data_IF_932562699061
#
_entry.id   IF_932562699061
#
_cell.length_a   1.000
_cell.length_b   1.000
_cell.length_c   1.000
_cell.angle_alpha   90.00
_cell.angle_beta   90.00
_cell.angle_gamma   90.00
#
_symmetry.space_group_name_H-M   'P 1'
#
loop_
_entity.id
_entity.type
_entity.pdbx_description
1 polymer ?
#
# COMPACT_ATOMS: atom_id res chain seq x y z
N UNK A 1 37.71 -13.40 -28.73
CA UNK A 1 37.52 -12.74 -27.70
C UNK A 1 37.49 -12.35 -26.48
N UNK A 2 37.08 -13.28 -25.52
CA UNK A 2 36.88 -13.75 -23.88
C UNK A 2 38.02 -14.89 -23.79
N UNK A 3 38.49 -15.50 -24.24
CA UNK A 3 39.84 -16.29 -24.26
C UNK A 3 41.21 -15.65 -24.39
N UNK A 4 40.95 -14.40 -25.01
CA UNK A 4 42.20 -13.55 -24.95
C UNK A 4 42.20 -12.62 -23.69
N UNK A 5 40.90 -12.24 -23.60
CA UNK A 5 40.63 -11.01 -22.73
C UNK A 5 41.26 -11.79 -21.46
N UNK A 6 40.69 -12.86 -21.07
CA UNK A 6 40.58 -13.36 -19.68
C UNK A 6 42.11 -13.98 -19.92
N UNK A 7 43.24 -14.21 -20.61
CA UNK A 7 44.62 -14.34 -20.58
C UNK A 7 45.32 -12.90 -20.86
N UNK A 8 44.94 -12.38 -21.83
CA UNK A 8 45.96 -11.06 -21.68
C UNK A 8 46.03 -9.76 -20.19
N UNK A 9 44.53 -9.78 -20.42
CA UNK A 9 44.08 -8.81 -19.33
C UNK A 9 43.94 -8.75 -18.19
N UNK A 10 43.31 -9.81 -17.69
CA UNK A 10 42.67 -10.47 -16.51
C UNK A 10 44.23 -11.32 -15.70
N UNK A 11 44.77 -12.20 -16.69
CA UNK A 11 45.76 -13.12 -16.04
C UNK A 11 45.14 -14.10 -15.60
N UNK A 12 43.33 -14.24 -15.85
CA UNK A 12 43.12 -15.62 -15.51
C UNK A 12 42.69 -16.67 -16.52
N UNK A 13 44.25 -17.05 -16.40
CA UNK A 13 45.08 -18.33 -17.11
C UNK A 13 43.51 -19.88 -17.09
N UNK A 14 43.07 -19.87 -16.48
CA UNK A 14 42.39 -21.20 -16.21
C UNK A 14 40.58 -20.80 -17.28
N UNK A 15 40.00 -19.74 -16.60
CA UNK A 15 39.03 -19.15 -18.07
C UNK A 15 39.80 -19.29 -19.30
N UNK A 16 40.53 -18.55 -19.39
CA UNK A 16 41.59 -18.43 -20.85
C UNK A 16 41.45 -19.65 -21.65
N UNK A 17 41.92 -20.79 -21.21
CA UNK A 17 42.75 -22.29 -21.58
C UNK A 17 40.95 -22.73 -21.42
N UNK A 18 39.81 -22.60 -20.66
CA UNK A 18 38.41 -23.27 -20.68
C UNK A 18 37.82 -22.70 -22.05
N UNK A 19 37.75 -21.42 -22.25
CA UNK A 19 37.18 -20.65 -23.20
C UNK A 19 38.20 -21.22 -24.97
N UNK A 20 38.95 -21.69 -24.57
CA UNK A 20 39.93 -21.54 -26.22
C UNK A 20 39.57 -23.27 -26.26
N UNK A 21 39.98 -24.26 -25.85
CA UNK A 21 38.93 -25.14 -25.56
C UNK A 21 37.70 -25.55 -26.20
N UNK A 22 36.73 -24.82 -25.83
CA UNK A 22 35.39 -24.92 -26.18
C UNK A 22 35.70 -24.51 -27.36
N UNK A 23 36.36 -22.79 -28.31
CA UNK A 23 36.53 -22.71 -29.29
C UNK A 23 37.11 -23.30 -30.38
N UNK A 24 38.06 -23.86 -29.85
CA UNK A 24 38.84 -25.20 -30.82
C UNK A 24 37.94 -26.34 -30.92
N UNK A 25 36.67 -26.91 -30.05
CA UNK A 25 35.54 -28.08 -30.85
C UNK A 25 34.88 -27.05 -31.59
N UNK A 26 34.33 -25.99 -31.78
CA UNK A 26 33.83 -24.91 -32.33
C UNK A 26 34.05 -25.03 -33.53
N UNK A 27 35.49 -25.20 -33.86
CA UNK A 27 36.28 -24.33 -35.49
C UNK A 27 36.39 -26.18 -35.61
N UNK A 28 36.63 -26.61 -35.11
CA UNK A 28 36.96 -28.31 -35.84
C UNK A 28 35.17 -28.44 -36.22
N UNK A 29 34.32 -28.56 -35.86
CA UNK A 29 32.84 -28.37 -36.53
C UNK A 29 32.01 -28.05 -37.40
N UNK A 30 32.42 -26.34 -36.83
CA UNK A 30 31.89 -25.41 -37.90
C UNK A 30 32.46 -24.96 -39.15
N UNK A 31 33.80 -24.94 -38.74
CA UNK A 31 34.85 -24.47 -40.23
C UNK A 31 36.20 -25.71 -40.27
N UNK A 32 35.62 -27.15 -41.05
CA UNK A 32 36.49 -27.85 -40.87
C UNK A 32 37.52 -27.59 -42.08
N UNK A 33 37.17 -26.85 -43.40
CA UNK A 33 38.24 -26.26 -44.47
C UNK A 33 39.42 -25.19 -43.97
N UNK A 34 39.03 -24.82 -42.51
CA UNK A 34 39.63 -23.13 -42.10
C UNK A 34 40.93 -23.93 -41.10
N UNK A 35 41.80 -24.76 -41.69
CA UNK A 35 42.78 -25.48 -41.19
C UNK A 35 43.95 -24.04 -40.68
N UNK A 36 44.08 -22.92 -41.14
CA UNK A 36 45.31 -22.15 -40.53
C UNK A 36 44.65 -21.93 -39.21
N UNK A 37 43.29 -21.16 -39.27
CA UNK A 37 42.94 -20.32 -37.75
C UNK A 37 43.42 -21.52 -36.94
N UNK A 38 42.32 -22.80 -37.09
CA UNK A 38 42.53 -24.08 -36.08
C UNK A 38 44.07 -24.10 -35.33
N UNK A 39 45.24 -23.84 -36.69
CA UNK A 39 46.48 -24.15 -36.09
C UNK A 39 47.19 -22.96 -35.14
N UNK A 40 46.42 -21.69 -35.66
CA UNK A 40 46.84 -20.31 -34.64
C UNK A 40 45.98 -20.80 -33.42
N UNK A 41 44.65 -21.25 -33.11
CA UNK A 41 44.35 -21.41 -31.71
C UNK A 41 44.68 -22.48 -31.27
N UNK A 42 45.58 -23.32 -31.91
CA UNK A 42 46.65 -24.76 -31.15
C UNK A 42 47.91 -23.95 -30.47
N UNK A 43 48.62 -23.19 -31.26
CA UNK A 43 49.49 -22.47 -30.95
C UNK A 43 49.30 -21.58 -29.69
N UNK A 44 48.35 -20.98 -29.62
CA UNK A 44 48.04 -20.17 -28.82
C UNK A 44 47.61 -20.91 -27.42
N UNK A 45 47.09 -22.51 -27.52
CA UNK A 45 46.20 -22.75 -26.53
C UNK A 45 47.93 -23.78 -26.10
N UNK A 46 48.88 -23.77 -27.16
CA UNK A 46 50.31 -24.21 -26.60
C UNK A 46 50.83 -23.11 -24.79
N UNK A 47 50.45 -22.14 -25.84
CA UNK A 47 51.28 -21.19 -24.56
C UNK A 47 50.57 -21.13 -23.55
N UNK A 48 49.26 -21.13 -23.42
CA UNK A 48 48.18 -21.58 -22.42
C UNK A 48 48.69 -22.61 -21.59
N UNK A 49 48.87 -23.80 -22.18
CA UNK A 49 49.50 -24.71 -21.59
C UNK A 49 50.70 -24.56 -20.77
N UNK A 50 52.18 -23.75 -22.13
CA UNK A 50 52.86 -23.66 -20.88
C UNK A 50 53.19 -22.60 -19.80
N UNK A 51 52.10 -21.87 -19.56
CA UNK A 51 51.65 -20.86 -18.87
C UNK A 51 51.31 -21.48 -17.55
N UNK A 52 49.88 -22.38 -17.73
CA UNK A 52 49.65 -23.62 -16.79
C UNK A 52 50.33 -24.56 -16.21
N UNK A 53 51.82 -24.46 -16.84
CA UNK A 53 52.87 -25.80 -16.16
C UNK A 53 52.43 -27.05 -16.53
N UNK A 54 51.41 -26.72 -17.83
CA UNK A 54 51.08 -28.20 -18.56
C UNK A 54 52.61 -28.42 -19.85
N UNK A 55 53.77 -28.44 -19.21
CA UNK A 55 54.94 -28.33 -20.36
C UNK A 55 55.07 -29.38 -21.61
N UNK A 56 54.27 -30.53 -20.93
CA UNK A 56 54.13 -31.65 -21.48
C UNK A 56 53.22 -31.68 -23.12
N UNK A 57 52.32 -31.06 -22.70
CA UNK A 57 50.65 -30.90 -23.85
C UNK A 57 51.37 -29.42 -24.44
N UNK A 58 51.96 -28.49 -24.06
CA UNK A 58 52.54 -27.63 -24.85
C UNK A 58 53.82 -28.19 -25.89
N UNK A 59 54.46 -28.93 -25.71
CA UNK A 59 55.47 -29.83 -26.24
C UNK A 59 55.00 -30.60 -27.21
N UNK A 60 53.88 -31.21 -26.81
CA UNK A 60 53.29 -32.43 -28.04
C UNK A 60 52.53 -31.45 -28.84
N UNK A 61 51.83 -30.10 -28.68
CA UNK A 61 51.52 -29.54 -29.67
C UNK A 61 52.41 -28.64 -30.12
N UNK A 62 52.94 -28.35 -29.56
CA UNK A 62 54.44 -27.58 -31.02
C UNK A 62 54.89 -28.51 -31.92
N UNK A 63 55.57 -29.44 -31.19
CA UNK A 63 55.56 -30.19 -32.17
C UNK A 63 55.05 -31.18 -33.37
N UNK A 64 53.39 -31.08 -33.10
CA UNK A 64 52.70 -31.44 -34.00
C UNK A 64 52.37 -30.26 -34.98
N UNK A 65 51.85 -28.99 -35.14
CA UNK A 65 51.93 -28.36 -35.61
C UNK A 65 53.15 -28.01 -36.56
N UNK A 66 54.73 -28.12 -35.95
CA UNK A 66 55.94 -28.00 -36.68
C UNK A 66 55.92 -29.50 -38.02
N UNK A 67 55.19 -30.67 -37.17
CA UNK A 67 55.67 -31.59 -38.08
C UNK A 67 54.71 -31.81 -39.46
N UNK A 68 53.58 -30.94 -39.51
CA UNK A 68 52.30 -30.93 -40.19
C UNK A 68 52.43 -29.34 -40.92
N UNK A 69 53.21 -28.96 -41.23
CA UNK A 69 53.44 -27.89 -42.11
C UNK A 69 51.89 -27.16 -42.70
N UNK A 70 51.30 -26.36 -42.69
CA UNK A 70 50.07 -26.07 -43.70
C UNK A 70 50.80 -25.12 -44.85
N UNK A 71 50.25 -24.47 -46.19
CA UNK A 71 50.92 -23.80 -47.01
C UNK A 71 50.83 -22.05 -46.49
N UNK A 72 49.67 -22.15 -45.91
CA UNK A 72 49.68 -20.62 -45.37
C UNK A 72 50.41 -20.70 -44.00
N UNK A 73 51.51 -19.89 -43.73
CA UNK A 73 52.51 -19.73 -42.70
C UNK A 73 52.55 -19.30 -41.67
N UNK A 74 51.35 -18.26 -41.11
CA UNK A 74 50.53 -17.67 -40.43
C UNK A 74 51.02 -17.28 -38.79
N UNK A 75 50.53 -18.86 -38.20
CA UNK A 75 50.25 -19.96 -37.20
C UNK A 75 51.52 -19.73 -36.83
N UNK A 76 52.84 -19.82 -37.69
CA UNK A 76 54.55 -19.88 -37.03
C UNK A 76 54.97 -19.14 -36.03
N UNK A 77 54.23 -17.97 -36.19
CA UNK A 77 55.02 -16.86 -35.21
C UNK A 77 54.96 -17.06 -34.03
N UNK A 78 53.34 -17.69 -33.92
CA UNK A 78 52.64 -18.11 -32.05
C UNK A 78 53.78 -19.56 -31.81
N UNK A 79 53.85 -20.09 -32.81
CA UNK A 79 54.16 -21.29 -32.88
C UNK A 79 55.91 -21.57 -32.61
N UNK A 80 56.54 -20.40 -32.95
CA UNK A 80 57.84 -20.32 -32.49
C UNK A 80 58.60 -19.89 -31.51
N UNK A 81 57.63 -18.74 -31.40
CA UNK A 81 57.60 -18.14 -29.90
C UNK A 81 57.26 -18.91 -28.88
N UNK A 82 56.56 -19.78 -28.80
CA UNK A 82 56.03 -20.83 -27.39
C UNK A 82 57.33 -22.19 -28.01
N UNK A 83 58.02 -22.21 -29.17
CA UNK A 83 58.39 -23.43 -29.37
C UNK A 83 59.78 -22.54 -27.81
N UNK A 84 60.26 -21.23 -28.40
CA UNK A 84 61.20 -20.38 -27.87
C UNK A 84 61.59 -20.51 -26.48
N UNK A 85 60.09 -20.35 -25.52
CA UNK A 85 59.78 -20.09 -24.52
C UNK A 85 59.96 -21.98 -23.84
N UNK A 86 59.91 -22.96 -24.18
CA UNK A 86 60.05 -24.10 -23.91
C UNK A 86 61.08 -24.27 -23.62
N UNK A 87 61.78 -24.03 -24.51
CA UNK A 87 63.38 -24.34 -24.57
C UNK A 87 64.34 -23.22 -23.79
N UNK A 88 63.98 -22.07 -23.28
CA UNK A 88 63.96 -21.47 -22.19
C UNK A 88 63.72 -21.87 -21.36
N UNK A 89 62.70 -22.59 -20.87
CA UNK A 89 62.58 -23.33 -19.65
C UNK A 89 63.13 -24.34 -19.55
N UNK A 90 63.83 -25.60 -20.69
CA UNK A 90 64.96 -26.28 -20.24
C UNK A 90 66.21 -25.67 -20.40
N UNK A 91 66.20 -24.77 -20.26
CA UNK A 91 68.05 -23.70 -20.24
C UNK A 91 68.53 -24.08 -20.98
N UNK A 92 68.37 -23.82 -22.97
CA UNK A 92 68.52 -24.08 -23.97
C UNK A 92 67.97 -22.71 -24.49
N UNK A 93 69.24 -21.71 -23.88
CA UNK A 93 68.96 -20.58 -24.31
C UNK A 93 69.51 -20.46 -25.62
N UNK A 94 70.44 -20.95 -26.37
CA UNK A 94 70.95 -20.33 -28.18
C UNK A 94 69.78 -21.26 -29.05
N UNK A 95 69.77 -22.60 -28.93
CA UNK A 95 68.52 -23.16 -29.13
C UNK A 95 67.30 -22.00 -29.37
N UNK A 96 66.84 -21.45 -28.15
CA UNK A 96 65.66 -20.77 -28.17
C UNK A 96 65.57 -19.18 -28.77
N UNK A 97 66.79 -18.72 -28.74
CA UNK A 97 67.20 -17.48 -29.51
C UNK A 97 66.85 -17.81 -31.23
N UNK A 98 67.34 -18.92 -31.84
CA UNK A 98 67.09 -19.03 -32.87
C UNK A 98 65.51 -19.55 -33.15
N UNK A 99 64.72 -20.12 -32.38
CA UNK A 99 63.26 -19.99 -32.88
C UNK A 99 62.57 -18.58 -32.45
N UNK A 100 63.37 -17.76 -31.43
CA UNK A 100 62.62 -16.23 -31.51
C UNK A 100 62.79 -15.42 -32.46
N UNK A 101 63.98 -16.20 -33.18
CA UNK A 101 64.24 -15.13 -34.31
C UNK A 101 63.45 -15.27 -35.47
N UNK A 102 63.22 -16.85 -35.33
CA UNK A 102 62.36 -17.38 -36.42
C UNK A 102 60.98 -16.73 -36.20
N UNK A 103 60.19 -16.58 -34.66
CA UNK A 103 59.14 -16.24 -34.42
C UNK A 103 58.87 -14.96 -34.95
N UNK A 104 59.88 -14.12 -34.91
CA UNK A 104 60.21 -12.13 -35.43
C UNK A 104 59.67 -12.16 -36.61
N UNK A 105 60.78 -13.14 -37.41
CA UNK A 105 60.63 -13.23 -38.97
C UNK A 105 59.03 -13.21 -39.52
N UNK A 106 58.39 -14.30 -38.78
CA UNK A 106 57.34 -14.68 -39.47
C UNK A 106 55.94 -13.62 -38.75
N UNK A 107 56.44 -12.92 -37.51
CA UNK A 107 55.26 -11.99 -37.02
C UNK A 107 55.57 -10.62 -38.33
N UNK A 108 56.78 -10.18 -38.21
CA UNK A 108 57.02 -9.21 -38.88
C UNK A 108 56.86 -8.90 -40.39
N UNK A 109 56.36 -10.19 -41.01
CA UNK A 109 56.11 -10.35 -42.45
C UNK A 109 54.70 -10.11 -42.38
N UNK A 110 54.03 -10.65 -41.09
CA UNK A 110 52.27 -10.75 -41.23
C UNK A 110 51.28 -9.50 -40.08
N UNK A 111 52.46 -8.78 -39.58
CA UNK A 111 52.34 -7.91 -38.93
C UNK A 111 51.66 -7.61 -37.43
N UNK A 112 52.00 -8.90 -37.20
CA UNK A 112 51.74 -9.37 -35.87
C UNK A 112 52.87 -8.74 -34.70
N UNK A 113 52.30 -7.55 -34.35
CA UNK A 113 53.27 -7.04 -33.17
C UNK A 113 53.58 -7.32 -32.23
N UNK A 114 52.55 -8.29 -31.27
CA UNK A 114 52.56 -8.82 -29.80
C UNK A 114 53.81 -9.72 -29.98
N UNK A 115 53.19 -10.66 -30.88
CA UNK A 115 54.69 -11.97 -31.26
C UNK A 115 56.08 -11.55 -31.42
N UNK A 116 55.70 -10.20 -32.32
CA UNK A 116 57.32 -9.86 -32.31
C UNK A 116 58.01 -8.67 -31.50
N UNK A 117 56.93 -8.23 -30.86
CA UNK A 117 57.78 -7.72 -29.67
C UNK A 117 58.08 -8.46 -28.29
N UNK A 118 57.49 -9.74 -28.16
CA UNK A 118 57.74 -10.55 -27.06
C UNK A 118 59.16 -11.56 -27.58
N UNK A 119 59.05 -11.82 -28.93
CA UNK A 119 60.31 -12.64 -29.58
C UNK A 119 61.36 -11.43 -29.45
N UNK A 120 61.19 -10.11 -29.69
CA UNK A 120 62.38 -9.78 -29.47
C UNK A 120 63.11 -9.19 -28.22
N UNK A 121 62.23 -9.68 -27.12
CA UNK A 121 62.50 -9.46 -25.61
C UNK A 121 63.21 -11.15 -25.23
N UNK A 122 63.18 -11.95 -25.84
CA UNK A 122 63.77 -13.19 -25.67
C UNK A 122 65.19 -13.03 -26.48
N UNK A 123 65.55 -12.43 -27.39
CA UNK A 123 66.61 -12.35 -28.38
C UNK A 123 67.25 -11.14 -27.51
N UNK A 124 66.37 -10.08 -27.13
CA UNK A 124 67.79 -9.17 -25.99
C UNK A 124 68.19 -9.60 -24.79
N UNK A 125 67.74 -10.58 -23.83
CA UNK A 125 67.86 -11.13 -22.94
C UNK A 125 69.39 -12.09 -23.62
N UNK A 126 69.36 -12.74 -24.57
CA UNK A 126 69.78 -13.80 -25.26
C UNK A 126 71.30 -12.64 -25.59
N UNK A 127 71.04 -11.96 -26.07
CA UNK A 127 72.28 -10.49 -26.63
C UNK A 127 72.39 -10.08 -24.84
N UNK A 128 71.88 -9.72 -24.29
CA UNK A 128 72.77 -9.50 -23.01
C UNK A 128 73.45 -10.28 -22.73
N UNK A 129 72.74 -11.86 -21.55
CA UNK A 129 73.69 -12.65 -21.41
C UNK A 129 75.03 -12.91 -22.39
N UNK A 130 75.51 -12.56 -23.76
CA UNK A 130 76.35 -12.41 -24.62
C UNK A 130 77.03 -11.38 -24.83
N UNK A 131 76.72 -10.61 -23.80
CA UNK A 131 77.51 -9.56 -24.09
C UNK A 131 77.09 -8.66 -25.25
N UNK A 132 77.14 -8.67 -26.28
CA UNK A 132 76.19 -8.42 -27.49
C UNK A 132 75.48 -7.29 -27.11
N UNK A 133 76.03 -5.96 -26.80
CA UNK A 133 75.58 -4.76 -26.56
C UNK A 133 74.75 -4.00 -27.83
N UNK A 134 75.59 -3.96 -28.91
CA UNK A 134 74.90 -3.38 -30.32
C UNK A 134 73.66 -4.05 -30.56
N UNK A 135 73.62 -5.32 -31.05
CA UNK A 135 72.37 -5.70 -31.14
C UNK A 135 71.17 -5.84 -30.23
N UNK A 136 71.48 -6.06 -29.27
CA UNK A 136 70.88 -5.42 -27.64
C UNK A 136 70.03 -4.22 -27.57
N UNK A 137 71.18 -2.85 -28.29
CA UNK A 137 70.50 -1.30 -27.93
C UNK A 137 69.50 -1.52 -29.23
N UNK A 138 69.76 -2.42 -30.51
CA UNK A 138 69.56 -1.86 -31.79
C UNK A 138 67.57 -2.81 -31.38
N UNK A 139 68.00 -3.89 -30.65
CA UNK A 139 66.48 -4.92 -30.74
C UNK A 139 65.70 -4.16 -29.72
N UNK A 140 66.33 -3.56 -28.20
CA UNK A 140 65.64 -2.51 -27.48
C UNK A 140 64.62 -1.55 -28.65
N UNK A 141 65.40 -0.66 -29.11
CA UNK A 141 64.71 0.74 -29.73
C UNK A 141 63.20 0.01 -30.71
N UNK A 142 63.56 -1.26 -31.54
CA UNK A 142 62.37 -1.30 -32.27
C UNK A 142 60.95 -2.05 -31.04
N UNK A 143 61.67 -2.82 -29.87
CA UNK A 143 61.03 -3.01 -28.93
C UNK A 143 59.97 -2.07 -28.50
N UNK A 144 60.72 -0.88 -28.29
CA UNK A 144 60.10 0.27 -27.51
C UNK A 144 59.20 0.93 -28.26
N UNK A 145 59.21 0.79 -29.56
CA UNK A 145 58.33 1.42 -30.58
C UNK A 145 57.23 0.75 -30.79
N UNK A 146 57.07 -0.66 -30.48
CA UNK A 146 56.04 -2.01 -30.84
C UNK A 146 55.07 -1.52 -29.44
N UNK A 147 56.24 -1.39 -28.31
CA UNK A 147 55.25 -1.57 -27.18
C UNK A 147 54.77 -0.42 -26.46
N UNK A 148 55.43 0.55 -27.11
CA UNK A 148 53.68 1.50 -26.86
C UNK A 148 52.40 1.54 -27.75
N UNK A 149 52.39 1.13 -29.17
CA UNK A 149 51.73 0.65 -30.04
C UNK A 149 50.81 0.10 -29.31
N UNK A 150 51.21 -1.76 -28.93
CA UNK A 150 50.56 -2.54 -28.15
C UNK A 150 49.94 -2.12 -27.23
N UNK A 151 50.52 -1.48 -25.99
CA UNK A 151 49.51 -0.69 -25.14
C UNK A 151 48.13 0.10 -25.37
N UNK A 152 48.39 0.65 -26.16
CA UNK A 152 47.63 1.68 -27.27
C UNK A 152 46.32 0.78 -27.18
N UNK A 153 47.12 -0.18 -28.54
CA UNK A 153 46.09 -1.09 -28.68
C UNK A 153 44.86 -1.74 -27.42
N UNK A 154 45.89 -2.35 -26.61
CA UNK A 154 45.02 -3.13 -25.56
C UNK A 154 44.10 -1.93 -24.21
N UNK A 155 44.72 -0.94 -24.46
CA UNK A 155 43.58 0.48 -23.84
C UNK A 155 42.32 0.47 -24.33
N UNK A 156 42.62 0.34 -25.72
CA UNK A 156 41.08 0.52 -26.91
C UNK A 156 40.60 -0.55 -26.82
N UNK A 157 41.01 -1.69 -27.11
CA UNK A 157 40.40 -2.86 -26.17
C UNK A 157 39.81 -3.15 -25.01
N UNK A 158 40.29 -2.72 -23.95
CA UNK A 158 39.61 -2.77 -22.96
C UNK A 158 38.21 -1.71 -22.64
N UNK A 159 38.65 -0.92 -23.30
CA UNK A 159 37.05 0.14 -23.73
C UNK A 159 36.40 -0.12 -24.07
N UNK A 160 36.39 -1.35 -25.24
CA UNK A 160 35.64 -1.67 -25.74
C UNK A 160 34.96 -2.21 -25.80
N UNK A 161 35.47 -3.50 -24.91
CA UNK A 161 34.74 -4.70 -23.89
C UNK A 161 34.25 -4.23 -22.74
N UNK A 162 35.00 -3.14 -21.98
CA UNK A 162 33.88 -2.19 -20.72
C UNK A 162 32.58 -2.01 -21.46
N UNK A 163 32.85 -1.21 -22.99
CA UNK A 163 31.16 -0.49 -23.42
C UNK A 163 30.48 -1.64 -23.58
N UNK A 164 30.83 -2.59 -24.20
CA UNK A 164 29.77 -3.68 -24.30
C UNK A 164 29.17 -4.40 -23.54
N UNK A 165 30.03 -4.56 -22.37
CA UNK A 165 29.47 -5.06 -20.76
C UNK A 165 28.97 -4.20 -20.22
N UNK A 166 28.88 -2.60 -20.32
CA UNK A 166 28.21 -1.75 -19.89
C UNK A 166 26.75 -1.94 -20.76
N UNK A 167 26.49 -1.99 -21.87
CA UNK A 167 25.76 -2.28 -22.51
C UNK A 167 24.73 -3.33 -23.05
N UNK A 168 25.06 -4.39 -22.24
CA UNK A 168 24.38 -5.40 -21.75
C UNK A 168 23.72 -5.44 -19.97
N UNK A 169 24.75 -4.80 -19.83
CA UNK A 169 24.12 -4.69 -18.17
C UNK A 169 23.53 -3.90 -18.25
N UNK A 170 23.20 -2.78 -18.72
CA UNK A 170 22.20 -2.01 -18.92
C UNK A 170 20.76 -2.49 -19.40
N UNK A 171 20.60 -3.13 -20.55
CA UNK A 171 19.77 -4.21 -21.21
C UNK A 171 18.59 -5.13 -20.13
N UNK A 172 19.62 -5.70 -19.19
CA UNK A 172 19.53 -6.67 -17.83
C UNK A 172 18.97 -5.62 -17.41
N UNK A 173 19.39 -4.64 -16.35
CA UNK A 173 19.01 -3.17 -15.46
C UNK A 173 17.40 -2.88 -16.03
N UNK A 174 17.41 -2.43 -17.37
CA UNK A 174 16.38 -2.20 -17.94
C UNK A 174 14.89 -3.47 -17.70
N UNK A 175 15.24 -4.53 -18.14
CA UNK A 175 14.51 -5.74 -17.58
C UNK A 175 14.13 -5.66 -16.46
N UNK A 176 15.04 -5.97 -15.38
CA UNK A 176 14.99 -6.12 -14.11
C UNK A 176 13.82 -4.93 -13.53
N UNK A 177 13.96 -3.78 -13.90
CA UNK A 177 12.90 -2.34 -13.56
C UNK A 177 12.08 -2.48 -14.19
N UNK A 178 11.58 -3.54 -15.14
CA UNK A 178 10.38 -3.63 -16.44
C UNK A 178 9.35 -4.69 -15.10
N UNK A 179 10.25 -5.69 -14.62
CA UNK A 179 9.37 -6.51 -13.99
C UNK A 179 9.54 -6.06 -12.68
N UNK A 180 10.07 -5.48 -11.70
CA UNK A 180 9.63 -4.62 -10.48
C UNK A 180 8.15 -4.16 -10.57
N UNK A 181 8.28 -3.15 -11.69
CA UNK A 181 7.63 -2.38 -11.94
C UNK A 181 5.89 -3.02 -12.08
N UNK A 182 5.79 -4.33 -12.87
CA UNK A 182 4.82 -5.10 -13.06
C UNK A 182 4.82 -5.71 -11.54
N UNK A 183 5.53 -5.93 -10.90
CA UNK A 183 5.09 -6.68 -9.95
C UNK A 183 4.39 -5.50 -8.84
N UNK A 184 5.09 -4.47 -9.09
CA UNK A 184 4.42 -3.26 -8.17
C UNK A 184 2.90 -3.52 -8.33
N UNK A 185 2.74 -2.69 -9.48
CA UNK A 185 1.23 -2.59 -10.08
C UNK A 185 0.10 -3.99 -9.90
N UNK A 186 0.95 -5.35 -10.05
CA UNK A 186 -0.50 -6.31 -9.86
C UNK A 186 -0.30 -6.43 -8.18
N UNK A 187 0.51 -5.75 -7.57
CA UNK A 187 -0.20 -5.79 -6.24
C UNK A 187 -0.86 -5.39 -5.50
N UNK A 188 -0.21 -3.52 -6.14
CA UNK A 188 -1.51 -2.71 -6.35
C UNK A 188 -2.51 -2.98 -6.50
N UNK A 189 -2.72 -3.34 -7.15
CA UNK A 189 -4.33 -4.15 -8.43
C UNK A 189 -4.99 -5.17 -7.03
N UNK A 190 -4.30 -6.10 -6.78
CA UNK A 190 -4.70 -7.10 -5.39
C UNK A 190 -4.97 -6.24 -4.40
N UNK A 191 -4.19 -5.32 -4.16
CA UNK A 191 -4.76 -4.77 -2.40
C UNK A 191 -5.90 -4.16 -2.59
N UNK A 192 -6.21 -3.01 -3.97
CA UNK A 192 -7.40 -2.56 -4.31
C UNK A 192 -8.70 -3.47 -4.55
N UNK A 193 -8.35 -5.06 -5.11
CA UNK A 193 -9.45 -5.50 -5.06
C UNK A 193 -9.85 -6.32 -3.60
N UNK A 194 -8.94 -6.32 -3.05
CA UNK A 194 -9.01 -7.11 -1.87
C UNK A 194 -9.85 -5.92 -0.68
N UNK A 195 -9.66 -4.33 -0.81
CA UNK A 195 -10.15 -3.61 0.31
C UNK A 195 -11.93 -3.13 -0.55
N UNK A 196 -12.14 -3.76 -1.63
CA UNK A 196 -13.35 -3.45 -2.65
C UNK A 196 -14.12 -4.58 -1.88
N UNK A 197 -13.78 -6.20 -2.07
CA UNK A 197 -14.53 -7.11 -1.41
C UNK A 197 -14.80 -7.16 -0.10
N UNK A 198 -13.53 -6.41 0.97
CA UNK A 198 -14.27 -6.19 2.18
C UNK A 198 -15.05 -5.11 2.38
N UNK A 199 -15.49 -3.98 1.59
CA UNK A 199 -16.11 -3.04 1.57
C UNK A 199 -17.74 -3.85 1.70
N UNK A 200 -17.54 -4.85 0.33
CA UNK A 200 -18.72 -4.86 -0.37
C UNK A 200 -19.42 -6.59 0.90
N UNK A 201 -18.42 -6.83 1.40
CA UNK A 201 -18.50 -8.00 2.64
C UNK A 201 -19.66 -7.13 3.68
N UNK A 202 -18.85 -5.73 4.35
CA UNK A 202 -19.56 -4.88 5.10
C UNK A 202 -21.09 -4.55 4.79
N UNK A 203 -20.63 -4.11 3.51
CA UNK A 203 -22.35 -3.34 3.14
C UNK A 203 -23.35 -4.69 3.51
N UNK A 204 -22.92 -5.93 2.54
CA UNK A 204 -23.65 -7.15 2.64
C UNK A 204 -23.93 -7.66 4.19
N UNK A 205 -23.07 -7.30 4.59
CA UNK A 205 -23.49 -7.53 6.17
C UNK A 205 -24.15 -6.50 6.96
N UNK A 206 -24.24 -5.59 6.81
CA UNK A 206 -25.50 -4.37 7.23
C UNK A 206 -27.14 -4.32 6.50
N UNK A 207 -26.85 -4.54 5.58
CA UNK A 207 -27.97 -4.85 5.02
C UNK A 207 -28.71 -6.09 5.39
N UNK A 208 -28.29 -7.16 5.53
CA UNK A 208 -28.44 -8.15 6.18
C UNK A 208 -29.13 -8.23 8.07
N UNK A 209 -28.19 -7.20 8.46
CA UNK A 209 -29.14 -6.91 10.05
C UNK A 209 -29.79 -5.66 9.84
N UNK A 210 -30.02 -5.01 8.88
CA UNK A 210 -31.32 -4.07 8.88
C UNK A 210 -32.54 -4.89 8.36
N UNK A 211 -32.21 -5.78 7.61
CA UNK A 211 -33.55 -6.83 6.93
C UNK A 211 -34.05 -7.51 8.33
N UNK A 212 -33.29 -8.23 8.91
CA UNK A 212 -33.37 -8.58 10.31
C UNK A 212 -34.31 -7.99 11.41
N UNK A 213 -33.71 -6.36 11.83
CA UNK A 213 -34.15 -5.47 12.66
C UNK A 213 -35.86 -5.28 11.80
N UNK A 214 -35.58 -4.83 10.94
CA UNK A 214 -37.31 -4.38 10.09
C UNK A 214 -38.16 -6.05 10.17
N UNK A 215 -37.64 -7.28 10.04
CA UNK A 215 -38.61 -8.13 10.28
C UNK A 215 -38.92 -8.52 11.92
N UNK A 216 -38.13 -8.06 12.78
CA UNK A 216 -38.51 -8.08 14.52
C UNK A 216 -39.25 -7.19 14.30
N UNK A 217 -38.98 -5.89 14.25
CA UNK A 217 -39.73 -4.53 14.83
C UNK A 217 -41.32 -5.19 13.67
N UNK A 218 -41.66 -5.61 12.30
CA UNK A 218 -42.55 -5.99 11.80
C UNK A 218 -43.44 -6.91 12.67
N UNK A 219 -42.85 -7.83 13.25
CA UNK A 219 -43.36 -9.48 14.17
C UNK A 219 -43.85 -7.95 15.52
N UNK A 220 -42.89 -7.59 16.12
CA UNK A 220 -43.62 -6.68 17.01
C UNK A 220 -44.88 -5.70 17.13
N UNK A 221 -44.80 -5.19 15.90
CA UNK A 221 -46.09 -4.40 15.25
C UNK A 221 -47.20 -5.35 15.27
N UNK A 222 -47.30 -6.59 14.50
CA UNK A 222 -48.16 -7.73 14.57
C UNK A 222 -48.28 -7.52 16.12
N UNK A 223 -47.94 -8.31 16.68
CA UNK A 223 -48.40 -8.34 18.32
C UNK A 223 -48.50 -7.54 18.86
N UNK A 224 -48.59 -6.21 18.94
CA UNK A 224 -48.97 -5.22 19.68
C UNK A 224 -50.61 -5.10 18.81
N UNK A 225 -50.88 -5.34 17.35
CA UNK A 225 -51.86 -4.87 16.80
C UNK A 225 -52.93 -6.12 17.70
N UNK A 226 -52.21 -7.31 17.94
CA UNK A 226 -53.15 -8.23 18.24
C UNK A 226 -53.40 -7.97 19.52
N UNK A 227 -52.62 -8.04 20.24
CA UNK A 227 -52.90 -7.38 21.50
C UNK A 227 -53.74 -6.16 22.16
N UNK A 228 -54.05 -5.35 21.52
CA UNK A 228 -55.19 -4.22 21.02
C UNK A 228 -56.67 -4.58 20.44
N UNK A 229 -56.20 -5.61 19.73
CA UNK A 229 -57.70 -6.25 19.40
C UNK A 229 -58.16 -6.82 20.11
N UNK A 230 -57.36 -8.11 21.43
CA UNK A 230 -57.98 -8.86 22.57
C UNK A 230 -58.40 -7.86 22.82
N UNK A 231 -57.82 -6.68 23.80
CA UNK A 231 -57.97 -6.09 25.08
C UNK A 231 -59.38 -5.24 24.45
N UNK A 232 -59.75 -4.85 22.65
CA UNK A 232 -61.12 -3.78 22.32
C UNK A 232 -61.82 -5.21 22.34
N UNK A 233 -61.86 -6.18 22.49
CA UNK A 233 -62.61 -7.26 22.54
C UNK A 233 -63.01 -8.19 23.81
N UNK A 234 -62.18 -7.11 24.61
CA UNK A 234 -62.46 -7.49 26.00
C UNK A 234 -63.03 -6.57 26.69
N UNK A 235 -62.97 -5.15 26.86
CA UNK A 235 -63.44 -3.84 27.01
C UNK A 235 -65.09 -4.20 26.46
N UNK A 236 -65.47 -4.87 25.29
CA UNK A 236 -66.85 -4.52 24.27
C UNK A 236 -67.16 -5.71 25.24
N UNK A 237 -66.92 -7.00 25.35
CA UNK A 237 -67.18 -8.03 26.64
C UNK A 237 -67.74 -7.63 27.74
N UNK A 238 -67.02 -6.80 28.68
CA UNK A 238 -67.13 -6.21 29.62
C UNK A 238 -68.33 -5.04 29.81
N UNK A 239 -68.19 -4.78 28.59
CA UNK A 239 -69.22 -2.83 28.24
C UNK A 239 -70.77 -3.91 28.27
N UNK A 240 -70.89 -5.63 27.67
CA UNK A 240 -71.85 -5.68 27.43
C UNK A 240 -72.37 -6.90 28.59
N UNK A 241 -71.15 -7.22 29.41
CA UNK A 241 -71.57 -7.93 31.02
C UNK A 241 -72.03 -6.50 32.15
N UNK A 242 -72.22 -5.53 31.84
CA UNK A 242 -72.66 -4.38 32.77
C UNK A 242 -73.27 -3.60 32.24
N UNK A 243 -73.84 -3.77 30.58
CA UNK A 243 -74.76 -3.64 30.28
C UNK A 243 -76.02 -4.45 30.80
N UNK A 244 -75.84 -5.48 30.50
CA UNK A 244 -76.94 -7.01 31.19
C UNK A 244 -77.02 -6.58 32.59
N UNK A 245 -76.12 -6.20 33.16
CA UNK A 245 -76.15 -5.94 34.68
C UNK A 245 -76.99 -4.82 35.15
N UNK A 246 -76.50 -3.66 34.19
CA UNK A 246 -77.30 -2.52 34.93
C UNK A 246 -79.15 -2.82 33.82
N UNK A 247 -79.33 -3.47 33.13
CA UNK A 247 -80.60 -4.11 32.75
C UNK A 247 -81.57 -4.56 34.05
N UNK A 248 -80.58 -5.58 34.52
CA UNK A 248 -80.97 -6.58 35.79
C UNK A 248 -80.79 -5.82 36.96
N UNK A 249 -80.23 -4.75 36.91
CA UNK A 249 -80.33 -3.33 38.26
C UNK A 249 -81.37 -2.57 37.69
N UNK A 250 -81.65 -1.95 36.21
CA UNK A 250 -82.99 -1.09 36.21
C UNK A 250 -84.22 -2.19 36.06
N UNK A 251 -84.33 -3.30 36.19
CA UNK A 251 -85.40 -4.33 36.40
C UNK A 251 -85.88 -4.26 37.94
N UNK A 252 -85.20 -4.56 37.92
CA UNK A 252 -85.39 -4.78 40.17
C UNK A 252 -84.98 -2.66 40.81
N UNK A 253 -84.99 -1.85 40.01
CA UNK A 253 -85.17 -0.50 39.90
C UNK A 253 -86.56 -0.58 39.90
N UNK A 254 -87.09 -0.76 38.78
CA UNK A 254 -88.39 -0.68 38.30
C UNK A 254 -89.43 -1.02 39.41
N UNK A 255 -88.75 -2.37 39.84
CA UNK A 255 -90.08 -2.84 40.49
C UNK A 255 -90.38 -1.77 42.10
N UNK A 256 -89.10 -1.40 42.43
CA UNK A 256 -88.96 -0.36 43.91
C UNK A 256 -89.10 0.81 43.17
N UNK A 257 -89.20 1.10 42.09
CA UNK A 257 -90.03 2.99 41.70
C UNK A 257 -91.39 2.68 41.26
N UNK A 258 -92.19 1.86 40.84
CA UNK A 258 -93.61 1.42 41.17
C UNK A 258 -94.40 1.36 42.27
N UNK A 259 -93.44 1.55 43.88
CA UNK A 259 -94.07 1.33 44.77
C UNK A 259 -93.21 2.84 45.12
N UNK A 260 -92.40 3.57 44.66
CA UNK A 260 -92.54 4.94 45.33
C UNK A 260 -92.85 5.98 44.37
N UNK A 261 -93.34 5.84 43.55
CA UNK A 261 -93.97 6.76 42.82
C UNK A 261 -95.42 8.29 43.05
N UNK A 262 -95.63 7.44 44.71
CA UNK A 262 -95.97 8.85 45.53
C UNK A 262 -95.08 9.13 46.12
N UNK A 263 -95.16 11.21 45.65
CA UNK A 263 -94.39 12.08 45.65
C UNK A 263 -92.36 12.40 45.71
N UNK A 264 -92.70 13.34 44.92
CA UNK A 264 -91.58 14.72 44.98
C UNK A 264 -90.06 14.31 44.14
N UNK A 265 -90.31 15.22 42.41
CA UNK A 265 -89.47 16.33 42.50
C UNK A 265 -88.37 16.29 42.22
N UNK A 266 -87.31 16.32 41.28
CA UNK A 266 -86.79 17.83 40.74
C UNK A 266 -84.68 17.41 40.92
N UNK A 267 -84.06 17.19 39.69
CA UNK A 267 -83.08 18.40 38.88
C UNK A 267 -81.94 18.07 39.72
N UNK A 268 -79.96 18.46 39.37
CA UNK A 268 -79.73 18.00 38.23
C UNK A 268 -77.90 18.80 38.16
N UNK A 269 -77.12 17.91 37.81
CA UNK A 269 -75.78 18.12 37.29
C UNK A 269 -75.51 19.30 37.51
N UNK A 270 -73.52 19.13 36.77
CA UNK A 270 -73.04 20.11 37.44
C UNK A 270 -71.21 19.16 36.61
N UNK A 271 -70.73 19.71 35.39
CA UNK A 271 -69.59 19.95 34.92
C UNK A 271 -69.17 20.10 33.51
N UNK A 272 -68.69 21.45 33.54
CA UNK A 272 -68.96 22.43 32.27
C UNK A 272 -67.93 24.00 32.47
N UNK A 273 -67.26 24.18 33.64
CA UNK A 273 -66.61 25.25 34.16
C UNK A 273 -64.76 25.25 34.27
N UNK A 274 -64.38 24.41 33.56
CA UNK A 274 -62.70 24.56 33.25
C UNK A 274 -62.44 25.57 32.15
N UNK A 275 -63.30 24.98 30.77
CA UNK A 275 -62.65 25.18 29.75
C UNK A 275 -63.35 27.11 29.41
N UNK A 276 -64.28 27.40 29.77
CA UNK A 276 -64.89 29.19 30.18
C UNK A 276 -63.38 29.83 30.47
N UNK A 277 -62.88 29.30 31.42
CA UNK A 277 -62.00 30.18 32.19
C UNK A 277 -61.01 30.19 31.75
N UNK A 278 -59.78 29.84 31.49
CA UNK A 278 -58.66 30.32 30.44
C UNK A 278 -59.07 30.77 29.21
N UNK A 279 -60.44 31.18 28.49
CA UNK A 279 -60.81 31.98 27.55
C UNK A 279 -60.75 33.20 28.05
N UNK A 280 -60.97 33.76 29.43
CA UNK A 280 -61.30 34.69 30.01
C UNK A 280 -59.83 35.48 30.49
N UNK A 281 -58.66 35.01 30.38
CA UNK A 281 -57.80 35.45 30.65
C UNK A 281 -57.24 37.08 29.41
N UNK A 282 -57.08 37.76 30.16
CA UNK A 282 -56.46 39.14 29.28
C UNK A 282 -55.46 38.93 28.65
N UNK A 283 -54.80 38.68 27.26
CA UNK A 283 -54.06 38.17 26.64
C UNK A 283 -52.55 39.07 26.82
N UNK A 284 -53.12 40.46 26.89
CA UNK A 284 -51.82 41.54 27.02
C UNK A 284 -51.37 41.50 28.34
N UNK A 285 -51.79 40.84 29.02
CA UNK A 285 -51.38 40.74 30.55
C UNK A 285 -50.24 39.41 30.73
N UNK A 286 -50.83 38.21 30.10
CA UNK A 286 -50.13 37.43 29.82
C UNK A 286 -49.05 37.31 29.04
N UNK A 287 -49.09 38.25 27.71
CA UNK A 287 -47.90 37.97 27.03
C UNK A 287 -46.55 39.30 28.04
N UNK A 288 -46.85 39.70 28.53
CA UNK A 288 -46.28 41.25 29.33
C UNK A 288 -45.43 40.34 30.60
N UNK A 289 -46.25 39.83 31.34
CA UNK A 289 -45.57 38.25 31.95
C UNK A 289 -44.65 37.49 31.36
N UNK A 290 -45.19 36.65 30.40
CA UNK A 290 -44.31 36.29 29.75
C UNK A 290 -43.01 36.43 29.29
N UNK A 291 -42.92 37.80 28.74
CA UNK A 291 -41.78 38.97 28.26
C UNK A 291 -41.16 39.16 29.89
N UNK A 292 -41.35 39.52 30.72
CA UNK A 292 -41.05 40.25 31.69
C UNK A 292 -40.52 39.20 32.88
N UNK A 293 -41.05 37.83 32.47
CA UNK A 293 -40.48 37.00 33.60
C UNK A 293 -40.63 35.49 32.96
N UNK A 294 -39.54 35.65 32.30
CA UNK A 294 -39.75 34.25 30.57
C UNK A 294 -39.36 32.78 32.01
N UNK A 295 -38.92 32.80 33.28
CA UNK A 295 -38.89 31.41 33.68
C UNK A 295 -40.11 30.89 34.11
N UNK A 296 -41.24 31.87 34.40
CA UNK A 296 -42.95 31.40 34.35
C UNK A 296 -42.94 30.40 34.36
N UNK A 297 -44.08 28.98 34.75
CA UNK A 297 -44.58 28.08 34.24
C UNK A 297 -45.90 28.74 33.40
N UNK A 298 -46.58 27.40 32.81
CA UNK A 298 -47.68 28.01 32.16
C UNK A 298 -48.78 27.81 33.30
N UNK A 299 -48.73 26.73 34.47
CA UNK A 299 -49.32 27.10 35.71
C UNK A 299 -48.83 28.00 36.42
N UNK A 300 -47.83 28.58 36.55
CA UNK A 300 -47.68 30.40 37.65
C UNK A 300 -48.66 31.34 36.43
N UNK A 301 -48.80 31.07 35.25
CA UNK A 301 -48.99 31.80 34.70
C UNK A 301 -50.64 31.86 34.72
N UNK A 302 -51.34 30.86 34.85
CA UNK A 302 -52.07 30.81 35.00
C UNK A 302 -53.23 31.54 36.77
N UNK A 303 -52.08 30.73 37.39
CA UNK A 303 -52.60 31.40 38.85
C UNK A 303 -52.21 32.77 39.25
N UNK A 304 -51.73 33.25 38.22
CA UNK A 304 -51.63 34.83 38.44
C UNK A 304 -52.78 35.51 37.78
N UNK A 305 -53.72 34.60 36.84
CA UNK A 305 -54.21 35.10 35.63
C UNK A 305 -55.53 35.04 37.07
N UNK A 306 -55.62 33.78 37.67
CA UNK A 306 -56.78 33.73 38.73
C UNK A 306 -56.63 34.74 39.50
N UNK A 307 -55.57 34.82 39.97
CA UNK A 307 -55.10 36.02 40.96
C UNK A 307 -55.78 37.76 40.98
N UNK A 308 -55.27 38.20 39.27
CA UNK A 308 -56.01 39.05 38.97
C UNK A 308 -57.59 38.93 38.31
N UNK A 309 -58.09 38.13 38.30
CA UNK A 309 -60.01 38.13 38.28
C UNK A 309 -60.00 38.00 39.82
N UNK A 310 -59.09 38.16 40.69
CA UNK A 310 -59.77 38.07 42.12
C UNK A 310 -60.91 37.19 42.52
N UNK A 311 -60.35 36.25 41.82
CA UNK A 311 -60.97 34.74 42.63
C UNK A 311 -60.12 34.43 43.83
N UNK A 312 -61.12 33.82 44.80
CA UNK A 312 -60.96 33.24 45.69
C UNK A 312 -60.39 32.31 46.03
N UNK A 313 -59.11 31.60 46.83
CA UNK A 313 -57.79 31.06 46.63
C UNK A 313 -58.68 29.58 46.76
N UNK A 314 -59.74 29.04 47.87
CA UNK A 314 -60.44 27.91 47.77
C UNK A 314 -61.44 27.80 46.36
N UNK A 315 -61.51 28.75 45.36
CA UNK A 315 -62.00 28.28 44.31
C UNK A 315 -61.14 28.40 43.13
N UNK A 316 -59.52 28.60 43.43
CA UNK A 316 -58.48 28.80 42.31
C UNK A 316 -57.97 27.57 42.76
N UNK A 317 -57.73 26.93 43.89
CA UNK A 317 -57.50 25.58 44.03
C UNK A 317 -58.26 23.99 43.72
N UNK A 318 -59.68 24.42 43.91
CA UNK A 318 -60.63 23.85 43.06
C UNK A 318 -60.60 23.75 41.42
N UNK A 319 -60.52 24.44 40.77
CA UNK A 319 -60.51 24.86 39.50
C UNK A 319 -59.08 24.17 38.59
N UNK A 320 -57.84 24.39 39.78
CA UNK A 320 -56.56 23.86 39.42
C UNK A 320 -56.41 22.47 40.20
N UNK A 321 -57.69 21.65 40.35
CA UNK A 321 -57.16 20.44 41.41
C UNK A 321 -56.13 20.37 42.17
N UNK A 322 -56.23 21.24 42.88
CA UNK A 322 -54.97 21.09 43.78
C UNK A 322 -55.35 21.27 45.37
N UNK A 323 -54.69 21.20 46.12
CA UNK A 323 -54.83 21.45 47.83
C UNK A 323 -55.01 22.67 47.73
N UNK A 324 -55.81 23.68 48.58
CA UNK A 324 -55.18 25.18 49.28
C UNK A 324 -53.84 25.36 49.66
N UNK A 325 -53.63 24.44 50.04
CA UNK A 325 -52.03 24.55 50.47
C UNK A 325 -51.26 24.36 49.72
N UNK A 326 -50.95 23.51 48.76
CA UNK A 326 -50.80 23.70 47.63
C UNK A 326 -50.80 25.03 46.98
N UNK A 327 -51.67 25.59 46.67
CA UNK A 327 -51.86 26.73 45.64
C UNK A 327 -51.32 27.73 46.60
N UNK A 328 -50.84 28.16 48.12
CA UNK A 328 -50.32 29.09 48.68
C UNK A 328 -48.48 29.00 48.60
N UNK A 329 -48.30 27.53 48.78
CA UNK A 329 -47.11 26.71 48.37
C UNK A 329 -46.84 27.72 46.91
N UNK A 330 -47.46 27.23 46.04
CA UNK A 330 -47.45 28.23 44.34
C UNK A 330 -47.47 29.46 44.60
N UNK A 331 -47.95 30.43 45.06
CA UNK A 331 -47.62 31.54 45.64
C UNK A 331 -46.40 32.15 46.31
N UNK A 332 -46.12 31.26 47.12
CA UNK A 332 -44.48 31.88 47.43
C UNK A 332 -43.68 31.85 46.68
N UNK A 333 -43.70 30.65 45.94
CA UNK A 333 -42.79 30.52 44.95
C UNK A 333 -43.00 31.41 43.82
N UNK A 334 -44.22 31.96 43.57
CA UNK A 334 -43.87 32.75 42.17
C UNK A 334 -43.54 34.55 42.79
N UNK A 335 -43.88 34.45 44.09
CA UNK A 335 -43.14 35.83 44.92
C UNK A 335 -41.48 35.82 44.25
N UNK A 336 -41.01 34.50 44.79
CA UNK A 336 -39.82 34.37 45.14
C UNK A 336 -38.95 34.29 43.44
N UNK A 337 -39.62 34.09 42.82
CA UNK A 337 -39.56 34.04 41.44
C UNK A 337 -39.42 35.51 40.44
N UNK A 338 -40.35 36.11 41.15
CA UNK A 338 -40.40 37.56 40.92
C UNK A 338 -39.99 38.25 41.22
N UNK A 339 -38.95 37.68 42.70
CA UNK A 339 -38.40 39.25 43.22
C UNK A 339 -39.26 40.33 43.90
N UNK A 340 -40.14 39.80 44.67
CA UNK A 340 -41.19 40.67 45.14
C UNK A 340 -40.86 40.29 46.82
N UNK A 341 -41.25 41.58 47.34
CA UNK A 341 -41.00 41.53 49.08
C UNK A 341 -42.08 40.11 50.08
N UNK A 342 -43.28 40.59 49.34
CA UNK A 342 -44.37 39.74 49.95
C UNK A 342 -45.46 39.11 49.33
N UNK A 343 -46.12 38.83 49.36
CA UNK A 343 -47.33 37.65 49.01
C UNK A 343 -48.68 39.14 48.58
N UNK A 344 -48.79 39.74 49.55
CA UNK A 344 -49.51 41.36 49.35
C UNK A 344 -48.68 41.81 47.87
N UNK A 345 -48.20 42.18 47.64
CA UNK A 345 -47.30 43.11 46.65
C UNK A 345 -47.41 41.97 45.19
N UNK A 346 -46.87 40.95 45.79
CA UNK A 346 -47.64 40.29 44.02
C UNK A 346 -49.24 40.19 44.12
N UNK A 347 -49.99 40.21 44.74
CA UNK A 347 -51.61 40.72 44.06
C UNK A 347 -51.94 41.92 44.17
N UNK A 348 -50.95 42.78 44.48
CA UNK A 348 -51.03 44.70 44.08
C UNK A 348 -50.53 44.30 42.87
N UNK A 349 -49.09 44.10 42.17
CA UNK A 349 -48.49 44.10 40.99
C UNK A 349 -49.35 43.46 40.11
N UNK A 350 -49.93 42.33 40.06
CA UNK A 350 -50.64 41.85 39.11
C UNK A 350 -52.53 42.77 38.81
N UNK A 351 -52.71 43.34 39.82
CA UNK A 351 -54.59 43.59 40.19
C UNK A 351 -53.96 45.06 38.75
N UNK A 352 -52.71 45.87 39.63
CA UNK A 352 -52.74 47.23 39.54
C UNK A 352 -51.94 47.73 38.13
N UNK A 353 -51.09 45.97 37.18
CA UNK A 353 -51.15 46.22 36.32
C UNK A 353 -51.84 46.92 34.85
N UNK A 354 -51.94 48.08 34.11
CA UNK A 354 -52.32 48.74 32.66
C UNK A 354 -51.40 48.56 32.21
N UNK A 355 -52.32 48.16 30.69
CA UNK A 355 -51.36 48.29 29.53
C UNK A 355 -50.61 49.38 29.18
N UNK A 356 -49.12 49.40 28.86
CA UNK A 356 -48.87 50.41 28.34
C UNK A 356 -48.96 51.08 27.12
N UNK A 357 -49.83 52.10 26.98
CA UNK A 357 -50.28 52.29 25.28
C UNK A 357 -49.25 53.19 24.84
#
# INVERSE_FOLDING_TARGET
>A
MMAYYAFTLDNDYKTALTCMKNLLELDKKDFPGKKTWLYMDMANMAEMFYVTGQTAKAWETIKRLESNPLKDDRYLSQTYYVHSMLLEKEGQTDSSRIYAKMSMEYSSRYGEMENEANALKIIMRSDSINGNLTEYIRNRDKYDSLAGVIKNGETAQRIAVIKEQYKYNRIIREAEKTHIIRILLFSGLALTAIAACIIILLLYRQNKMRLKTEEEEHKRLETEVEYKKLENELISLKMNQTINELEKTKNKNAETVAQIVGEATARQTAMTRLDMLEATINTDFVEYIKKTYPQLTHNDILILGFMRMKIPVKETATALGISTESLQKARYRLRKKMNIESVEELFNLVNDWKPQV
#
